data_IF_388997397551
#
_entry.id   IF_388997397551
#
_cell.length_a   1.000
_cell.length_b   1.000
_cell.length_c   1.000
_cell.angle_alpha   90.00
_cell.angle_beta   90.00
_cell.angle_gamma   90.00
#
_symmetry.space_group_name_H-M   'P 1'
#
loop_
_entity.id
_entity.type
_entity.pdbx_description
1 polymer ?
#
# COMPACT_ATOMS: atom_id res chain seq x y z
N UNK A 1 7.25 -15.99 1.88
CA UNK A 1 6.81 -15.30 2.74
C UNK A 1 5.98 -15.99 3.23
N UNK A 2 5.97 -15.48 4.47
CA UNK A 2 4.66 -15.87 5.31
C UNK A 2 4.00 -14.71 5.57
N UNK A 3 4.84 -13.58 5.40
CA UNK A 3 3.51 -12.29 5.54
C UNK A 3 4.00 -11.49 4.67
N UNK A 4 3.31 -10.40 4.20
CA UNK A 4 3.38 -9.74 2.98
C UNK A 4 2.63 -8.06 3.83
N UNK A 5 3.09 -6.74 2.99
CA UNK A 5 2.31 -5.72 3.04
C UNK A 5 1.88 -5.34 2.12
N UNK A 6 1.14 -5.29 1.89
CA UNK A 6 0.38 -4.99 0.64
C UNK A 6 -0.21 -3.38 0.38
N UNK A 7 0.77 -2.17 -0.43
CA UNK A 7 0.53 -0.96 -0.45
C UNK A 7 -0.83 -0.38 -2.15
N UNK A 8 -1.62 -0.29 -2.00
CA UNK A 8 -2.16 0.31 -2.93
C UNK A 8 -2.72 1.62 -3.10
N UNK A 9 -2.16 2.57 -4.26
CA UNK A 9 -2.62 4.39 -4.39
C UNK A 9 -4.00 3.65 -4.44
N UNK A 10 -4.92 5.34 -3.79
CA UNK A 10 -6.14 5.35 -4.07
C UNK A 10 -6.83 5.29 -5.79
N UNK A 11 -6.04 5.82 -6.43
CA UNK A 11 -5.28 6.40 -7.62
C UNK A 11 -6.13 4.99 -8.49
N UNK A 12 -5.34 3.85 -8.20
CA UNK A 12 -5.21 2.26 -8.77
C UNK A 12 -6.79 1.87 -8.53
N UNK A 13 -7.39 2.09 -7.49
CA UNK A 13 -8.84 1.67 -7.42
C UNK A 13 -10.17 2.20 -8.24
N UNK A 14 -9.68 3.53 -8.67
CA UNK A 14 -10.59 4.26 -9.26
C UNK A 14 -10.76 4.31 -10.77
N UNK A 15 -9.61 3.16 -11.29
CA UNK A 15 -9.58 2.96 -12.55
C UNK A 15 -9.50 4.07 -13.77
N UNK A 16 -9.91 3.77 -14.67
CA UNK A 16 -9.95 5.28 -15.53
C UNK A 16 -10.68 6.64 -15.33
N UNK A 17 -11.72 6.44 -14.54
CA UNK A 17 -12.78 7.38 -13.72
C UNK A 17 -11.51 8.32 -12.86
N UNK A 18 -10.87 7.76 -12.57
CA UNK A 18 -9.69 8.37 -11.65
C UNK A 18 -10.21 9.35 -9.91
N UNK A 19 -11.33 8.69 -9.86
CA UNK A 19 -12.60 9.33 -8.69
C UNK A 19 -13.15 8.33 -8.36
N UNK A 20 -13.39 8.04 -7.28
CA UNK A 20 -14.30 7.05 -6.06
C UNK A 20 -13.61 5.70 -6.35
N UNK A 21 -14.74 4.87 -7.11
CA UNK A 21 -14.02 3.57 -7.46
C UNK A 21 -14.29 2.82 -8.61
N UNK A 22 -13.73 1.91 -9.00
CA UNK A 22 -14.19 0.84 -10.12
C UNK A 22 -13.94 0.03 -9.70
N UNK A 23 -15.21 -0.78 -9.60
CA UNK A 23 -15.56 -2.18 -8.62
C UNK A 23 -14.95 -3.50 -9.30
N UNK A 24 -14.73 -3.56 -10.51
CA UNK A 24 -14.23 -4.15 -11.27
C UNK A 24 -12.31 -4.75 -10.98
N UNK A 25 -11.77 -3.60 -11.17
CA UNK A 25 -10.48 -3.39 -10.65
C UNK A 25 -10.27 -3.79 -8.88
N UNK A 26 -11.54 -3.16 -7.98
CA UNK A 26 -11.79 -3.36 -6.92
C UNK A 26 -11.40 -5.16 -6.42
N UNK A 27 -12.47 -5.88 -7.58
CA UNK A 27 -12.58 -7.33 -7.22
C UNK A 27 -11.63 -7.76 -8.23
N UNK A 28 -10.76 -7.53 -9.18
CA UNK A 28 -10.02 -8.01 -9.55
C UNK A 28 -8.75 -8.24 -8.53
N UNK A 29 -8.56 -7.21 -7.67
CA UNK A 29 -7.55 -7.21 -6.71
C UNK A 29 -7.59 -8.25 -5.63
N UNK A 30 -9.25 -8.20 -4.87
CA UNK A 30 -9.68 -9.03 -4.42
C UNK A 30 -9.58 -10.91 -4.65
N UNK A 31 -9.83 -10.90 -5.61
CA UNK A 31 -9.48 -12.35 -6.11
C UNK A 31 -7.89 -12.65 -5.69
N UNK A 32 -7.09 -12.25 -6.84
CA UNK A 32 -5.57 -12.19 -6.60
C UNK A 32 -5.23 -12.30 -4.25
N UNK A 33 -5.67 -11.32 -4.08
CA UNK A 33 -5.90 -11.10 -2.81
C UNK A 33 -6.03 -12.71 -1.43
N UNK A 34 -7.27 -12.66 -2.77
CA UNK A 34 -8.16 -14.62 -1.72
C UNK A 34 -6.62 -15.27 -2.76
N UNK A 35 -6.36 -15.72 -3.41
CA UNK A 35 -5.58 -16.84 -3.80
C UNK A 35 -4.25 -16.64 -2.66
N UNK A 36 -3.76 -15.45 -2.57
CA UNK A 36 -3.04 -15.54 -1.21
C UNK A 36 -2.75 -15.84 -0.05
N UNK A 37 -4.29 -15.72 0.72
CA UNK A 37 -4.99 -15.95 1.51
C UNK A 37 -4.87 -17.54 1.93
N UNK A 38 -5.89 -17.88 0.62
CA UNK A 38 -5.27 -19.32 0.61
C UNK A 38 -4.44 -20.37 0.94
N UNK A 39 -3.58 -19.72 0.32
CA UNK A 39 -2.55 -20.45 0.14
C UNK A 39 -1.40 -20.20 1.47
N UNK A 40 -2.10 -20.02 2.45
CA UNK A 40 -1.64 -19.44 3.69
C UNK A 40 -0.90 -18.22 4.07
N UNK A 41 -0.85 -16.85 3.53
CA UNK A 41 0.01 -16.01 3.15
C UNK A 41 -0.98 -15.14 4.19
N UNK A 42 -0.09 -14.62 5.12
CA UNK A 42 -0.57 -13.28 5.65
C UNK A 42 -0.59 -12.25 5.48
N UNK A 43 -1.64 -11.66 4.71
CA UNK A 43 -1.96 -10.07 4.03
C UNK A 43 -2.68 -9.33 5.15
N UNK A 44 -1.48 -7.83 4.92
CA UNK A 44 -2.06 -6.72 5.38
C UNK A 44 -2.05 -5.40 4.35
N UNK A 45 -2.69 -4.77 4.34
CA UNK A 45 -3.70 -3.82 3.43
C UNK A 45 -3.04 -2.46 3.89
N UNK A 46 -2.43 -1.61 2.66
CA UNK A 46 -2.74 -0.11 3.51
C UNK A 46 -2.58 0.46 1.84
N UNK A 47 -4.03 1.39 1.97
CA UNK A 47 -4.37 2.19 0.30
C UNK A 47 -4.57 3.47 0.85
N UNK A 48 -3.79 4.27 -0.25
CA UNK A 48 -3.89 5.79 -0.41
C UNK A 48 -5.32 6.57 -0.69
N UNK A 49 -5.16 7.70 -0.31
CA UNK A 49 -7.29 8.13 -0.15
C UNK A 49 -6.86 8.88 -1.85
N UNK A 50 -6.08 8.96 -2.22
CA UNK A 50 -5.81 9.96 -3.90
C UNK A 50 -7.25 10.02 -4.51
N UNK A 51 -8.14 9.20 -4.67
CA UNK A 51 -8.95 9.00 -5.67
C UNK A 51 -10.31 9.97 -4.84
N UNK A 52 -10.09 10.35 -3.67
CA UNK A 52 -11.01 11.10 -3.09
C UNK A 52 -10.34 12.21 -2.57
N UNK A 53 -9.47 12.22 -2.15
CA UNK A 53 -8.58 14.18 -1.65
C UNK A 53 -7.09 14.03 -2.01
N UNK A 54 -6.97 15.10 -2.94
CA UNK A 54 -5.76 15.31 -3.14
C UNK A 54 -5.49 16.79 -2.41
N UNK A 55 -6.25 17.28 -1.79
CA UNK A 55 -5.89 18.88 -1.13
C UNK A 55 -5.07 18.66 -0.39
N UNK A 56 -3.62 17.98 -1.08
CA UNK A 56 -2.42 18.89 0.13
C UNK A 56 -1.70 20.32 -0.10
N UNK A 57 -2.84 20.77 -1.51
CA UNK A 57 -1.96 22.20 -2.05
C UNK A 57 -3.01 23.20 -2.03
N UNK A 58 -4.30 22.77 -0.94
CA UNK A 58 -5.70 24.00 -1.03
C UNK A 58 -4.69 25.14 0.22
N UNK A 59 -4.61 26.75 -0.53
CA UNK A 59 -4.39 27.58 -0.02
C UNK A 59 -5.11 27.98 0.99
N UNK A 60 -6.33 27.27 0.89
CA UNK A 60 -7.32 28.02 1.93
C UNK A 60 -7.33 26.91 3.75
N UNK A 61 -6.91 25.86 3.15
CA UNK A 61 -7.20 24.84 4.57
C UNK A 61 -5.73 24.56 5.27
N UNK A 62 -5.78 24.42 6.72
CA UNK A 62 -4.59 24.39 7.41
C UNK A 62 -4.47 22.56 6.79
N UNK A 63 -2.91 22.79 6.85
CA UNK A 63 -2.04 21.41 6.27
C UNK A 63 -2.68 20.02 7.32
N UNK A 64 -2.37 20.50 8.40
CA UNK A 64 -2.65 19.56 9.53
C UNK A 64 -4.36 19.31 9.22
N UNK A 65 -5.33 20.13 8.80
CA UNK A 65 -6.90 19.36 8.27
C UNK A 65 -6.54 18.69 7.39
N UNK A 66 -6.00 19.12 5.81
CA UNK A 66 -6.26 18.77 4.78
C UNK A 66 -5.21 17.21 5.20
N UNK A 67 -4.47 16.87 5.47
CA UNK A 67 -3.76 15.68 5.78
C UNK A 67 -5.02 15.02 6.75
N UNK A 68 -5.68 15.47 7.54
CA UNK A 68 -6.85 14.58 8.14
C UNK A 68 -7.88 14.43 7.49
N UNK A 69 -8.23 14.91 6.36
CA UNK A 69 -9.25 14.81 5.57
C UNK A 69 -8.28 13.82 4.69
N UNK A 70 -7.34 13.53 3.88
CA UNK A 70 -6.39 12.82 3.84
C UNK A 70 -6.73 10.90 3.79
N UNK A 71 -6.88 11.20 5.64
CA UNK A 71 -6.46 10.13 6.25
C UNK A 71 -8.09 9.52 6.63
N UNK A 72 -8.90 10.16 6.53
CA UNK A 72 -10.45 9.76 6.31
C UNK A 72 -10.44 8.90 5.00
N UNK A 73 -9.96 9.65 3.99
CA UNK A 73 -10.51 9.38 2.83
C UNK A 73 -9.54 7.47 2.47
N UNK A 74 -8.62 7.69 3.41
CA UNK A 74 -8.05 6.30 3.28
C UNK A 74 -8.68 5.00 4.27
N UNK A 75 -9.50 5.35 5.02
CA UNK A 75 -10.77 4.92 5.87
C UNK A 75 -11.70 4.36 5.14
N UNK A 76 -12.37 5.49 4.20
CA UNK A 76 -13.46 5.07 3.32
C UNK A 76 -12.63 4.24 1.88
N UNK A 77 -11.84 4.23 1.70
CA UNK A 77 -11.21 3.21 0.96
C UNK A 77 -11.31 1.75 1.22
N UNK A 78 -10.57 1.82 2.76
CA UNK A 78 -10.39 0.25 3.03
C UNK A 78 -11.75 -0.20 3.75
N UNK A 79 -13.02 0.87 3.88
CA UNK A 79 -14.61 0.27 4.25
C UNK A 79 -15.06 -0.38 2.83
N UNK A 80 -14.97 0.34 1.60
CA UNK A 80 -15.25 -0.26 0.48
C UNK A 80 -14.68 -1.61 0.14
N UNK A 81 -12.95 -1.37 0.21
CA UNK A 81 -12.36 -2.77 -0.57
C UNK A 81 -12.39 -3.63 0.60
N UNK A 82 -12.46 -3.47 1.88
CA UNK A 82 -12.97 -5.09 2.94
C UNK A 82 -14.30 -5.14 2.46
N UNK A 83 -15.56 -4.67 1.82
CA UNK A 83 -16.44 -5.41 1.83
C UNK A 83 -16.88 -6.36 0.27
N UNK A 84 -15.40 -5.82 -0.43
CA UNK A 84 -15.47 -6.38 -1.49
C UNK A 84 -14.71 -8.05 -1.33
N UNK A 85 -13.67 -7.62 -0.52
CA UNK A 85 -13.18 -8.48 -0.02
C UNK A 85 -13.92 -9.80 0.78
N UNK A 86 -14.82 -9.15 1.45
CA UNK A 86 -15.87 -10.08 2.14
C UNK A 86 -16.77 -10.72 1.19
N UNK A 87 -17.03 -10.29 -0.52
CA UNK A 87 -18.29 -10.63 -0.93
C UNK A 87 -17.68 -11.82 -1.59
N UNK A 88 -16.27 -12.07 -2.25
CA UNK A 88 -15.61 -12.87 -2.23
C UNK A 88 -15.11 -14.09 -1.61
N UNK A 89 -15.26 -14.29 -0.05
CA UNK A 89 -15.47 -15.01 1.23
C UNK A 89 -14.25 -14.97 1.44
N UNK A 90 -13.47 -13.54 2.05
CA UNK A 90 -12.48 -13.40 2.82
C UNK A 90 -13.28 -12.48 3.81
N UNK A 91 -12.15 -13.13 5.43
CA UNK A 91 -12.49 -12.43 6.67
C UNK A 91 -11.36 -11.53 6.12
N UNK A 92 -12.11 -9.63 7.15
CA UNK A 92 -11.22 -8.88 7.30
C UNK A 92 -11.80 -8.07 8.45
N UNK A 93 -10.42 -7.42 8.66
CA UNK A 93 -10.84 -6.37 9.80
C UNK A 93 -9.86 -5.24 9.49
N UNK A 94 -10.35 -3.53 9.68
CA UNK A 94 -9.94 -2.71 9.51
C UNK A 94 -9.39 -2.14 10.54
N UNK A 95 -8.45 -1.74 10.96
CA UNK A 95 -7.62 -1.25 11.64
C UNK A 95 -6.84 0.30 12.08
N UNK A 96 -7.38 1.45 12.68
CA UNK A 96 -7.15 2.64 12.77
C UNK A 96 -6.05 3.34 13.67
N UNK A 97 -5.31 4.25 13.45
CA UNK A 97 -4.40 4.54 14.71
C UNK A 97 -4.81 6.07 15.61
N UNK A 98 -6.47 6.05 15.22
CA UNK A 98 -7.15 7.29 16.19
C UNK A 98 -8.31 6.33 16.37
N UNK A 99 -9.23 7.06 16.85
CA UNK A 99 -10.77 5.80 17.08
C UNK A 99 -11.34 7.18 16.03
N UNK A 100 -11.72 5.93 15.43
CA UNK A 100 -12.84 6.08 14.00
C UNK A 100 -14.44 4.92 14.21
N UNK A 101 -14.98 5.47 15.36
CA UNK A 101 -16.43 5.31 15.21
C UNK A 101 -16.73 3.43 15.42
N UNK A 102 -17.51 3.00 15.32
CA UNK A 102 -18.16 1.69 16.00
C UNK A 102 -17.46 0.56 15.18
N UNK A 103 -16.58 1.08 13.62
CA UNK A 103 -16.93 0.09 12.80
C UNK A 103 -15.39 0.07 12.49
N UNK A 104 -14.55 0.14 13.26
CA UNK A 104 -13.31 0.02 12.73
C UNK A 104 -12.94 0.09 14.48
N UNK A 105 -11.41 -0.63 14.50
CA UNK A 105 -10.80 -0.73 15.94
C UNK A 105 -9.60 0.07 15.81
N UNK A 106 -9.06 0.23 16.67
CA UNK A 106 -7.99 0.59 17.23
C UNK A 106 -6.50 -0.27 16.88
N UNK A 107 -5.66 0.39 16.16
CA UNK A 107 -4.44 -0.59 15.65
C UNK A 107 -3.84 -0.69 17.26
N UNK A 108 -3.82 -2.47 17.36
CA UNK A 108 -2.02 -3.13 18.36
C UNK A 108 -2.01 -3.85 17.58
N UNK A 109 -0.12 -4.14 17.77
CA UNK A 109 0.57 -5.04 17.27
C UNK A 109 -0.21 -6.43 17.45
N UNK A 110 -0.57 -7.00 18.67
CA UNK A 110 -1.35 -8.19 19.18
C UNK A 110 -2.52 -8.50 18.51
N UNK A 111 -2.99 -7.02 18.34
CA UNK A 111 -4.42 -7.26 17.53
C UNK A 111 -4.45 -7.76 16.30
N UNK A 112 -3.63 -7.02 15.90
CA UNK A 112 -3.20 -7.15 14.41
C UNK A 112 -2.88 -8.86 13.85
N UNK A 113 -1.80 -9.38 15.02
CA UNK A 113 -1.39 -10.79 14.75
C UNK A 113 -2.67 -11.82 15.31
N UNK A 114 -3.42 -11.51 16.09
CA UNK A 114 -4.90 -12.18 16.33
C UNK A 114 -5.61 -12.42 15.00
N UNK A 115 -5.43 -11.09 14.19
CA UNK A 115 -6.59 -11.47 12.98
C UNK A 115 -5.70 -12.38 11.79
N UNK A 116 -4.38 -11.66 11.83
CA UNK A 116 -3.36 -12.62 10.86
C UNK A 116 -3.33 -14.20 11.03
N UNK A 117 -3.21 -14.92 12.43
CA UNK A 117 -3.38 -16.30 12.82
C UNK A 117 -4.65 -16.94 12.47
N UNK A 118 -5.80 -15.93 12.29
CA UNK A 118 -7.22 -16.17 11.81
C UNK A 118 -7.45 -16.74 10.37
N UNK A 119 -6.16 -16.37 9.77
CA UNK A 119 -6.23 -16.17 8.20
C UNK A 119 -6.95 -14.93 7.93
N UNK A 120 -7.28 -13.84 8.63
CA UNK A 120 -8.10 -12.72 7.93
C UNK A 120 -7.42 -11.39 7.37
N UNK A 121 -7.14 -10.40 6.29
CA UNK A 121 -7.09 -9.83 5.80
C UNK A 121 -6.93 -8.55 6.64
N UNK A 122 -5.80 -7.92 6.66
CA UNK A 122 -5.79 -6.82 7.85
C UNK A 122 -5.36 -5.63 7.17
N UNK A 123 -6.47 -4.77 7.64
CA UNK A 123 -6.41 -3.37 6.52
C UNK A 123 -5.63 -2.13 7.46
N UNK A 124 -5.04 -1.29 7.39
CA UNK A 124 -4.33 -0.42 7.99
C UNK A 124 -4.54 1.10 7.32
N UNK A 125 -5.88 1.54 7.58
CA UNK A 125 -6.67 2.74 7.61
C UNK A 125 -6.22 3.94 8.24
N UNK A 126 -5.62 5.21 7.81
CA UNK A 126 -5.79 6.54 8.52
C UNK A 126 -4.08 6.73 8.54
N UNK A 127 -3.56 5.73 7.90
CA UNK A 127 -1.91 5.93 7.68
C UNK A 127 -1.19 5.91 9.39
N UNK A 128 -0.33 6.77 9.32
CA UNK A 128 0.51 7.20 10.90
C UNK A 128 -0.63 7.55 12.03
N UNK A 129 -1.45 8.15 11.28
CA UNK A 129 -2.12 9.17 12.50
C UNK A 129 -2.26 10.69 12.85
N UNK A 130 -1.32 11.06 11.91
CA UNK A 130 -0.13 11.68 12.11
C UNK A 130 -0.19 13.13 10.59
N UNK A 131 -0.51 13.65 11.07
CA UNK A 131 -0.02 14.91 9.57
C UNK A 131 1.11 14.40 9.12
N UNK A 132 1.10 15.53 7.78
CA UNK A 132 2.88 15.46 7.22
C UNK A 132 3.67 14.31 6.84
N UNK A 133 3.04 13.29 7.53
CA UNK A 133 2.99 11.98 6.82
C UNK A 133 2.55 11.39 5.50
N UNK A 134 3.41 10.73 4.66
CA UNK A 134 2.61 10.06 3.42
C UNK A 134 2.04 8.74 3.74
N UNK A 135 1.43 7.96 3.64
CA UNK A 135 0.71 6.29 3.21
C UNK A 135 1.97 5.72 3.07
N UNK A 136 3.21 5.81 2.35
CA UNK A 136 4.48 5.11 1.90
C UNK A 136 4.46 5.15 3.76
N UNK A 137 4.85 5.99 3.97
CA UNK A 137 5.45 5.96 5.67
C UNK A 137 4.69 5.26 6.24
N UNK A 138 3.22 5.18 6.18
CA UNK A 138 2.59 4.73 6.95
C UNK A 138 2.64 2.93 6.68
N UNK A 139 2.98 2.51 4.86
CA UNK A 139 2.80 0.93 4.92
C UNK A 139 4.08 0.84 5.96
N UNK A 140 5.75 1.75 5.23
CA UNK A 140 6.44 0.93 5.96
C UNK A 140 6.69 1.18 7.35
N UNK A 141 6.22 1.96 8.36
CA UNK A 141 5.37 1.50 9.42
C UNK A 141 4.96 0.58 10.19
N UNK A 142 4.02 -0.11 9.69
CA UNK A 142 3.24 -1.23 9.31
C UNK A 142 3.39 -2.37 9.66
N UNK A 143 4.74 -2.36 8.52
CA UNK A 143 5.23 -3.69 7.91
C UNK A 143 6.06 -4.16 8.39
N UNK A 144 7.16 -3.02 9.23
CA UNK A 144 7.86 -2.94 10.36
C UNK A 144 7.24 -3.50 11.99
N UNK A 145 6.28 -3.12 12.62
CA UNK A 145 5.48 -3.43 13.36
C UNK A 145 4.78 -4.54 13.31
N UNK A 146 4.40 -5.30 12.22
CA UNK A 146 3.65 -6.25 12.24
C UNK A 146 4.80 -7.43 11.35
N UNK A 147 6.18 -7.33 11.76
CA UNK A 147 7.42 -8.29 11.08
C UNK A 147 7.15 -8.59 9.77
N UNK A 148 6.61 -7.94 8.63
CA UNK A 148 6.05 -8.20 7.30
C UNK A 148 7.49 -8.85 6.79
N UNK A 149 7.34 -10.14 5.62
CA UNK A 149 9.02 -10.14 4.89
C UNK A 149 8.94 -9.43 4.01
N UNK A 150 8.29 -8.49 3.41
CA UNK A 150 8.27 -7.55 2.07
C UNK A 150 7.17 -6.84 1.70
N UNK A 151 7.21 -5.34 1.53
CA UNK A 151 6.05 -4.51 1.01
C UNK A 151 6.20 -5.25 -0.37
N UNK A 152 4.81 -4.94 -0.87
CA UNK A 152 4.38 -4.86 -2.22
C UNK A 152 3.97 -3.47 -2.66
N UNK A 153 4.35 -2.99 -3.37
CA UNK A 153 4.30 -1.24 -3.31
C UNK A 153 3.89 -1.31 -5.33
N UNK A 154 2.29 -1.62 -5.29
CA UNK A 154 1.35 -1.39 -6.46
C UNK A 154 1.80 -0.19 -6.77
N UNK A 155 2.31 0.37 -8.35
CA UNK A 155 1.59 1.70 -8.42
C UNK A 155 1.70 1.72 -10.04
N UNK A 156 1.59 3.31 -10.31
CA UNK A 156 0.67 3.24 -11.93
C UNK A 156 1.78 3.05 -12.88
N UNK A 157 3.39 3.47 -12.49
CA UNK A 157 4.74 3.12 -12.99
C UNK A 157 4.82 1.70 -12.82
N UNK A 158 5.56 0.53 -13.58
CA UNK A 158 6.09 -0.90 -13.69
C UNK A 158 6.88 -1.27 -12.80
N UNK A 159 7.80 -0.04 -12.26
CA UNK A 159 8.91 0.00 -11.84
C UNK A 159 9.45 0.74 -11.26
N UNK A 160 10.68 0.67 -10.58
CA UNK A 160 11.83 2.08 -10.45
C UNK A 160 12.59 2.12 -11.75
N UNK A 161 12.90 3.52 -11.90
CA UNK A 161 13.21 3.85 -13.39
C UNK A 161 14.55 5.07 -12.48
N UNK A 162 15.51 5.34 -13.82
CA UNK A 162 16.56 6.05 -13.38
C UNK A 162 16.10 7.74 -13.55
N UNK A 163 14.89 7.69 -14.82
CA UNK A 163 14.13 9.28 -14.61
C UNK A 163 13.21 8.69 -15.05
N UNK A 164 11.91 9.50 -14.87
CA UNK A 164 10.50 9.80 -14.81
C UNK A 164 9.89 9.17 -16.38
N UNK A 165 9.63 8.18 -16.50
CA UNK A 165 9.40 7.75 -17.99
C UNK A 165 8.62 7.72 -18.77
N UNK A 166 7.54 8.92 -18.62
CA UNK A 166 6.48 9.61 -18.89
C UNK A 166 7.16 10.75 -19.43
N UNK A 167 8.10 11.41 -19.05
CA UNK A 167 8.65 12.77 -19.76
C UNK A 167 10.02 12.25 -20.54
N UNK A 168 10.65 11.13 -20.21
CA UNK A 168 12.27 10.92 -20.94
C UNK A 168 12.16 9.55 -21.24
N UNK A 169 11.54 9.14 -22.68
CA UNK A 169 11.80 8.01 -23.38
C UNK A 169 12.90 6.83 -23.25
N UNK A 170 13.88 7.70 -23.00
CA UNK A 170 15.11 6.74 -22.54
C UNK A 170 15.45 6.70 -20.94
N UNK A 171 14.65 6.83 -20.17
CA UNK A 171 14.59 6.02 -18.98
C UNK A 171 14.54 5.14 -19.07
N UNK A 172 15.56 4.30 -18.11
CA UNK A 172 15.90 3.26 -17.65
C UNK A 172 15.11 2.57 -16.44
N UNK A 173 14.51 1.38 -16.81
CA UNK A 173 13.98 0.52 -15.78
C UNK A 173 15.21 -0.19 -14.66
N UNK A 174 15.14 -0.70 -13.83
CA UNK A 174 15.96 -1.34 -12.81
C UNK A 174 14.99 -2.81 -12.08
N UNK A 175 15.76 -3.86 -12.84
CA UNK A 175 15.23 -4.96 -11.51
C UNK A 175 15.42 -5.01 -10.64
N UNK A 176 16.71 -4.81 -10.44
CA UNK A 176 17.01 -4.66 -8.82
C UNK A 176 17.62 -3.29 -8.04
N UNK A 177 17.45 -2.84 -7.11
CA UNK A 177 17.97 -1.57 -6.64
C UNK A 177 18.58 -1.25 -5.23
N UNK A 178 19.41 -1.24 -4.87
CA UNK A 178 19.49 -1.19 -3.33
C UNK A 178 18.83 -0.28 -2.55
N UNK A 179 18.52 -0.11 -1.32
CA UNK A 179 17.67 0.88 -0.60
C UNK A 179 18.98 2.15 -0.36
N UNK A 180 19.93 1.57 -0.32
CA UNK A 180 21.05 2.50 -0.08
C UNK A 180 20.79 3.75 -1.50
N UNK A 181 21.10 2.66 -2.70
CA UNK A 181 21.17 3.59 -4.38
C UNK A 181 19.73 4.50 -4.19
N UNK A 182 18.53 3.80 -4.09
CA UNK A 182 17.35 4.49 -3.82
C UNK A 182 17.47 5.80 -3.06
N UNK A 183 18.16 6.10 -2.03
CA UNK A 183 18.21 7.48 -0.98
C UNK A 183 19.81 8.07 -1.89
N UNK A 184 20.52 7.33 -2.48
CA UNK A 184 21.81 8.34 -2.64
C UNK A 184 21.44 8.70 -4.32
N UNK A 185 20.87 8.16 -5.29
CA UNK A 185 20.29 8.77 -6.58
C UNK A 185 19.07 9.48 -6.29
N UNK A 186 18.24 9.55 -5.12
CA UNK A 186 16.92 10.00 -4.55
C UNK A 186 15.99 9.41 -6.05
N UNK A 187 15.86 8.44 -5.90
CA UNK A 187 15.35 7.84 -6.87
C UNK A 187 13.70 7.39 -6.84
N UNK A 188 12.99 7.63 -7.29
CA UNK A 188 11.39 7.93 -6.76
C UNK A 188 10.28 6.57 -6.37
N UNK A 189 10.67 5.94 -5.45
CA UNK A 189 10.58 4.55 -5.02
C UNK A 189 9.06 4.72 -3.61
N UNK A 190 9.56 5.70 -2.60
CA UNK A 190 8.52 5.97 -2.08
C UNK A 190 8.96 7.25 -1.26
N UNK A 191 8.50 8.30 -0.33
CA UNK A 191 8.66 9.62 0.31
C UNK A 191 10.44 8.81 0.71
N UNK A 192 11.25 9.76 1.06
CA UNK A 192 12.71 10.07 1.65
C UNK A 192 12.59 9.19 3.05
N UNK A 193 11.70 9.74 3.86
CA UNK A 193 11.45 9.65 5.09
C UNK A 193 10.82 7.74 5.30
N UNK A 194 10.06 7.63 4.17
CA UNK A 194 9.91 5.87 4.44
C UNK A 194 10.74 5.31 3.92
N UNK A 195 12.22 5.79 2.86
CA UNK A 195 13.31 5.10 2.51
C UNK A 195 13.98 5.15 3.44
N UNK A 196 14.36 6.06 4.21
CA UNK A 196 15.22 5.55 5.48
C UNK A 196 14.58 4.89 6.17
N UNK A 197 13.68 5.03 6.93
CA UNK A 197 12.84 3.88 7.76
C UNK A 197 12.40 2.55 6.79
N UNK A 198 12.92 2.30 6.16
CA UNK A 198 13.05 0.58 5.73
C UNK A 198 14.24 0.58 5.71
N UNK A 199 15.28 1.25 4.98
CA UNK A 199 16.73 0.96 5.21
C UNK A 199 17.44 0.57 6.85
N UNK A 200 16.40 1.51 7.61
CA UNK A 200 16.79 1.13 9.42
C UNK A 200 16.72 0.30 9.82
N UNK A 201 15.60 -0.59 9.48
CA UNK A 201 14.62 -1.80 10.01
C UNK A 201 14.80 -2.98 8.73
N UNK A 202 15.45 -2.69 7.57
CA UNK A 202 15.76 -3.69 6.56
C UNK A 202 14.43 -4.41 6.44
N UNK A 203 13.59 -3.40 5.65
CA UNK A 203 12.65 -3.81 5.22
C UNK A 203 12.59 -3.94 3.65
N UNK A 204 12.65 -5.02 3.07
CA UNK A 204 12.74 -4.78 1.34
C UNK A 204 11.27 -4.20 0.88
N UNK A 205 10.91 -3.66 -0.43
CA UNK A 205 10.35 -3.34 -0.87
C UNK A 205 10.08 -4.11 -2.70
N UNK A 206 9.04 -4.27 -3.11
CA UNK A 206 8.73 -4.42 -4.43
C UNK A 206 8.19 -3.78 -5.15
N UNK A 207 8.77 -3.04 -6.04
CA UNK A 207 7.72 -2.59 -7.33
C UNK A 207 7.30 -2.89 -8.11
N UNK A 208 5.85 -2.82 -8.37
CA UNK A 208 5.05 -3.38 -9.95
C UNK A 208 3.93 -2.70 -10.37
N UNK A 209 3.93 -3.33 -11.17
CA UNK A 209 2.20 -2.41 -12.09
C UNK A 209 1.29 -3.18 -11.71
N UNK A 210 0.13 -2.69 -11.01
CA UNK A 210 -0.95 -3.80 -10.92
C UNK A 210 -1.73 -4.01 -12.25
N UNK A 211 -1.67 -3.46 -13.37
CA UNK A 211 -2.14 -4.05 -14.40
C UNK A 211 -1.92 -4.92 -15.17
N UNK A 212 -1.33 -5.85 -14.37
CA UNK A 212 -0.73 -6.92 -15.36
C UNK A 212 -1.53 -7.90 -14.58
N UNK A 213 -1.92 -9.06 -15.35
CA UNK A 213 -2.70 -10.26 -15.08
C UNK A 213 -2.02 -10.92 -13.82
N UNK A 214 -2.27 -11.05 -12.93
CA UNK A 214 -2.00 -11.99 -11.59
C UNK A 214 -0.80 -11.37 -11.02
N UNK A 215 -0.99 -9.62 -11.46
CA UNK A 215 0.62 -9.26 -10.91
C UNK A 215 0.69 -9.33 -8.97
N UNK A 216 -0.27 -9.25 -8.29
CA UNK A 216 0.22 -9.40 -6.78
C UNK A 216 0.59 -10.79 -6.85
N UNK A 217 0.01 -12.04 -7.48
CA UNK A 217 0.22 -13.39 -6.90
C UNK A 217 1.33 -13.52 -7.66
N UNK A 218 2.25 -13.06 -8.68
CA UNK A 218 3.11 -13.12 -9.50
C UNK A 218 4.46 -12.28 -8.63
N UNK A 219 4.15 -11.08 -8.24
CA UNK A 219 4.94 -10.77 -7.23
C UNK A 219 5.51 -10.87 -5.92
N UNK A 220 4.54 -11.78 -4.83
CA UNK A 220 4.38 -12.87 -4.02
C UNK A 220 5.82 -13.86 -4.60
N UNK A 221 5.37 -14.61 -5.66
CA UNK A 221 5.97 -15.58 -6.08
C UNK A 221 7.59 -14.99 -6.20
N UNK A 222 7.86 -14.14 -6.75
CA UNK A 222 9.55 -13.61 -7.38
C UNK A 222 9.45 -13.13 -8.09
N UNK A 223 8.56 -14.08 -9.57
CA UNK A 223 8.41 -13.79 -10.98
C UNK A 223 7.48 -12.97 -11.33
N UNK A 224 8.06 -11.28 -11.80
CA UNK A 224 7.18 -10.28 -11.75
C UNK A 224 8.38 -9.32 -12.35
N UNK A 225 8.29 -8.36 -13.64
CA UNK A 225 8.43 -7.52 -14.43
C UNK A 225 9.23 -6.32 -13.31
N UNK A 226 8.78 -6.04 -12.06
CA UNK A 226 8.75 -5.02 -11.41
C UNK A 226 10.30 -4.39 -10.75
N UNK A 227 10.41 -4.10 -10.00
CA UNK A 227 11.75 -3.75 -9.04
C UNK A 227 11.56 -4.43 -7.76
N UNK A 228 13.05 -5.04 -8.03
CA UNK A 228 13.18 -5.52 -6.20
C UNK A 228 14.02 -4.08 -5.67
N UNK A 229 13.81 -3.84 -4.75
CA UNK A 229 14.28 -2.83 -3.68
C UNK A 229 15.12 -3.42 -2.47
N UNK A 230 16.64 -4.04 -2.66
CA UNK A 230 17.06 -4.80 -1.51
C UNK A 230 17.24 -4.05 -0.45
N UNK A 231 17.91 -4.53 0.89
CA UNK A 231 18.61 -4.28 2.22
C UNK A 231 19.57 -4.82 2.88
#
# INVERSE_FOLDING_TARGET
>A
MQRILLKLSGEALAGEKKHGFDEDTVRAVALQVKQLVDDGIQVGIVIGGGNFWRGRTSEHIDRTKADQIGMLATVMNCIYVSEIFRSVGMMTNILTPFECGSFTKLFSKDRANKYFEKGMVVFFAGGTGHPYFSTDTGVVLRAIEVEADVILLAKAIDGVYDDDPAKNPAAKKYDEVSIHEVIEKNLQVVDMTASILARDNKMPMWVFGLNEKDSIVNTVKGDFTGTKVTV
#
